data_IF_543414708884
#
_entry.id   IF_543414708884
#
_cell.length_a   1.000
_cell.length_b   1.000
_cell.length_c   1.000
_cell.angle_alpha   90.00
_cell.angle_beta   90.00
_cell.angle_gamma   90.00
#
_symmetry.space_group_name_H-M   'P 1'
#
loop_
_entity.id
_entity.type
_entity.pdbx_description
1 polymer ?
#
# COMPACT_ATOMS: atom_id res chain seq x y z
N UNK A 1 12.35 20.12 17.77
CA UNK A 1 11.17 20.89 16.76
C UNK A 1 11.93 20.60 15.33
N UNK A 2 10.81 19.10 14.50
CA UNK A 2 11.56 18.92 13.32
C UNK A 2 11.36 19.51 12.43
N UNK A 3 11.93 20.08 11.59
CA UNK A 3 11.94 20.60 10.26
C UNK A 3 11.54 19.39 9.51
N UNK A 4 9.95 19.88 8.83
CA UNK A 4 9.80 18.80 7.62
C UNK A 4 9.81 20.28 6.22
N UNK A 5 10.15 19.17 5.42
CA UNK A 5 9.92 19.78 3.78
C UNK A 5 8.27 19.87 3.27
N UNK A 6 7.59 20.92 2.54
CA UNK A 6 6.52 21.17 1.96
C UNK A 6 6.90 21.28 0.31
N UNK A 7 5.73 21.01 -0.40
CA UNK A 7 6.05 21.36 -1.55
C UNK A 7 5.17 22.52 -1.79
N UNK A 8 6.06 24.00 -2.15
CA UNK A 8 5.19 25.28 -1.99
C UNK A 8 5.26 25.32 -3.71
N UNK A 9 4.04 25.64 -3.89
CA UNK A 9 4.31 26.06 -5.46
C UNK A 9 4.38 27.79 -5.35
N UNK A 10 5.05 28.61 -5.65
CA UNK A 10 5.19 29.67 -6.07
C UNK A 10 3.96 30.79 -6.81
N UNK A 11 3.03 30.99 -6.28
CA UNK A 11 1.92 32.06 -6.81
C UNK A 11 2.10 32.71 -7.63
N UNK A 12 2.40 32.50 -9.08
CA UNK A 12 2.42 33.59 -10.20
C UNK A 12 2.21 33.02 -11.68
N UNK A 13 2.26 31.77 -12.01
CA UNK A 13 1.94 31.21 -13.50
C UNK A 13 1.37 29.92 -13.64
N UNK A 14 0.25 29.24 -14.18
CA UNK A 14 0.19 28.48 -14.46
C UNK A 14 0.57 26.71 -14.46
N UNK A 15 2.13 27.41 -15.17
CA UNK A 15 3.63 26.61 -14.77
C UNK A 15 4.20 27.00 -13.42
N UNK A 16 3.77 26.98 -12.53
CA UNK A 16 4.66 27.63 -11.35
C UNK A 16 5.65 26.41 -10.83
N UNK A 17 7.07 26.76 -11.05
CA UNK A 17 8.01 25.98 -10.57
C UNK A 17 7.78 25.43 -9.00
N UNK A 18 7.45 23.91 -8.79
CA UNK A 18 7.27 23.46 -7.76
C UNK A 18 8.59 23.22 -6.98
N UNK A 19 8.55 23.82 -5.50
CA UNK A 19 10.35 23.54 -4.84
C UNK A 19 9.52 23.09 -3.35
N UNK A 20 10.52 22.11 -2.95
CA UNK A 20 10.81 21.64 -1.51
C UNK A 20 11.26 22.69 -0.94
N UNK A 21 10.58 23.20 -0.12
CA UNK A 21 10.91 24.37 1.05
C UNK A 21 10.57 23.86 2.77
N UNK A 22 11.95 24.06 3.46
CA UNK A 22 11.53 23.51 4.86
C UNK A 22 10.33 24.60 5.40
N UNK A 23 9.28 24.08 6.11
CA UNK A 23 9.08 24.74 6.97
C UNK A 23 8.73 24.21 8.23
N UNK A 24 8.51 25.11 8.77
CA UNK A 24 8.07 24.82 10.72
C UNK A 24 6.92 23.90 10.37
N UNK A 25 6.93 22.80 10.97
CA UNK A 25 5.35 22.49 11.31
C UNK A 25 4.70 22.60 12.46
N UNK A 26 3.40 23.09 12.63
CA UNK A 26 2.63 22.98 13.55
C UNK A 26 2.01 21.48 13.46
N UNK A 27 2.11 21.11 15.04
CA UNK A 27 1.34 19.49 14.49
C UNK A 27 -0.05 19.43 14.89
N UNK A 28 -0.74 20.86 16.04
CA UNK A 28 -1.64 20.91 16.34
C UNK A 28 -2.92 20.95 14.93
N UNK A 29 -2.45 21.66 13.85
CA UNK A 29 -3.07 21.59 13.27
C UNK A 29 -2.97 20.62 12.11
N UNK A 30 -2.71 19.44 12.05
CA UNK A 30 -2.50 18.16 11.92
C UNK A 30 -3.31 17.02 12.22
N UNK A 31 -3.91 17.32 13.57
CA UNK A 31 -4.51 16.33 14.74
C UNK A 31 -5.81 16.92 13.88
N UNK A 32 -6.83 16.40 14.05
CA UNK A 32 -8.26 16.58 13.93
C UNK A 32 -9.51 15.79 14.71
N UNK A 33 -10.14 16.07 15.43
CA UNK A 33 -11.02 15.55 16.40
C UNK A 33 -12.37 15.75 15.87
N UNK A 34 -12.94 14.89 14.57
CA UNK A 34 -14.12 15.61 13.97
C UNK A 34 -15.11 15.00 15.10
N UNK A 35 -16.05 16.16 15.21
CA UNK A 35 -17.48 16.61 15.90
C UNK A 35 -18.55 15.64 15.26
N UNK A 36 -18.69 14.15 15.29
CA UNK A 36 -19.67 13.22 14.50
C UNK A 36 -21.09 13.46 15.35
N UNK A 37 -22.14 13.55 14.58
CA UNK A 37 -23.66 12.95 14.69
C UNK A 37 -23.78 12.14 15.82
N UNK A 38 -24.04 11.97 17.26
CA UNK A 38 -23.94 11.04 18.21
C UNK A 38 -24.97 9.47 18.17
N UNK A 39 -25.89 10.25 17.39
CA UNK A 39 -27.76 9.62 16.86
C UNK A 39 -26.94 8.68 15.85
N UNK A 40 -26.11 8.82 14.89
CA UNK A 40 -25.17 8.23 14.02
C UNK A 40 -24.46 6.94 14.15
N UNK A 41 -23.96 7.36 15.50
CA UNK A 41 -22.76 6.65 16.04
C UNK A 41 -23.42 5.32 17.39
N UNK A 42 -24.82 5.71 17.87
CA UNK A 42 -25.18 5.24 18.50
C UNK A 42 -26.09 3.78 17.81
N UNK A 43 -26.25 4.30 16.81
CA UNK A 43 -27.13 3.33 15.04
C UNK A 43 -25.91 2.33 15.19
N UNK A 44 -24.75 2.74 14.41
CA UNK A 44 -23.58 1.54 13.55
C UNK A 44 -22.73 2.65 13.92
N UNK A 45 -22.07 2.70 14.80
CA UNK A 45 -20.12 3.23 14.94
C UNK A 45 -19.49 2.74 14.24
N UNK A 46 -19.38 1.49 13.52
CA UNK A 46 -18.29 0.73 12.12
C UNK A 46 -19.03 1.65 10.88
N UNK A 47 -20.57 1.64 10.63
CA UNK A 47 -20.74 2.48 9.60
C UNK A 47 -20.37 4.20 9.54
N UNK A 48 -20.52 4.42 10.76
CA UNK A 48 -19.96 5.99 10.69
C UNK A 48 -18.57 6.15 10.06
N UNK A 49 -17.55 5.56 10.84
CA UNK A 49 -15.73 4.87 10.70
C UNK A 49 -15.55 4.58 8.83
N UNK A 50 -16.50 3.84 8.34
CA UNK A 50 -16.35 3.74 6.69
C UNK A 50 -16.90 5.04 5.87
N UNK A 51 -17.62 5.42 6.73
CA UNK A 51 -18.21 6.32 5.96
C UNK A 51 -17.51 7.43 6.05
N UNK A 52 -16.62 8.22 7.11
CA UNK A 52 -15.99 9.24 7.39
C UNK A 52 -14.58 9.09 6.42
N UNK A 53 -14.20 7.47 6.84
CA UNK A 53 -12.94 7.14 5.59
C UNK A 53 -12.90 7.45 4.16
N UNK A 54 -14.21 6.91 3.88
CA UNK A 54 -15.03 7.39 2.46
C UNK A 54 -14.75 8.93 2.03
N UNK A 55 -15.49 9.63 2.63
CA UNK A 55 -15.53 10.96 2.65
C UNK A 55 -14.43 11.99 2.76
N UNK A 56 -13.10 11.08 3.78
CA UNK A 56 -12.00 12.27 3.62
C UNK A 56 -10.98 11.31 1.90
N UNK A 57 -11.62 10.06 1.20
CA UNK A 57 -10.50 10.08 0.29
C UNK A 57 -11.10 10.61 -1.15
N UNK A 58 -12.66 11.78 -0.77
CA UNK A 58 -12.58 12.64 -1.80
C UNK A 58 -12.76 13.98 -1.84
N UNK A 59 -12.22 14.60 -0.74
CA UNK A 59 -11.71 16.11 -0.33
C UNK A 59 -10.76 16.40 -0.81
N UNK A 60 -10.89 17.37 -1.65
CA UNK A 60 -9.00 17.86 -1.61
C UNK A 60 -8.74 18.26 0.00
N UNK A 61 -7.15 18.37 -0.39
CA UNK A 61 -5.89 18.32 0.96
C UNK A 61 -5.48 20.13 0.64
N UNK A 62 -5.27 20.64 2.05
CA UNK A 62 -4.64 22.04 1.65
C UNK A 62 -3.14 22.07 1.53
N UNK A 63 -3.03 22.54 0.36
CA UNK A 63 -1.73 22.46 0.01
C UNK A 63 -0.56 23.44 0.29
N UNK A 64 -1.34 24.12 1.07
CA UNK A 64 -0.25 25.25 2.29
C UNK A 64 0.03 25.07 3.41
N UNK A 65 0.01 23.58 3.84
CA UNK A 65 0.51 22.55 4.81
C UNK A 65 1.33 21.28 4.48
N UNK A 66 2.33 21.03 4.94
CA UNK A 66 2.39 19.16 5.18
C UNK A 66 1.50 18.72 4.60
N UNK A 67 0.78 17.37 3.50
CA UNK A 67 0.05 17.05 3.51
C UNK A 67 -0.24 15.44 3.67
N UNK A 68 -0.60 15.94 5.27
CA UNK A 68 -0.41 14.41 6.25
C UNK A 68 -1.56 14.98 7.13
N UNK A 69 -2.85 14.13 7.59
CA UNK A 69 -3.72 14.74 8.54
C UNK A 69 -3.61 12.94 9.39
N UNK A 70 -4.00 13.56 11.05
CA UNK A 70 -4.39 12.20 11.64
C UNK A 70 -5.52 12.85 12.63
N UNK A 71 -7.01 12.06 11.43
CA UNK A 71 -8.40 12.37 12.51
C UNK A 71 -8.43 11.17 13.44
N UNK A 72 -8.49 11.06 14.67
CA UNK A 72 -9.26 10.60 15.75
C UNK A 72 -10.24 10.74 16.08
N UNK A 73 -11.11 9.13 15.92
CA UNK A 73 -12.15 9.07 16.14
C UNK A 73 -12.59 8.43 17.31
N UNK A 74 -12.92 9.72 18.47
CA UNK A 74 -12.77 8.98 19.80
C UNK A 74 -14.33 8.54 20.50
N UNK A 75 -14.61 7.37 19.59
CA UNK A 75 -15.86 6.50 20.61
C UNK A 75 -15.47 5.05 20.12
N UNK A 76 -16.22 4.19 21.13
CA UNK A 76 -15.78 2.89 20.81
C UNK A 76 -16.57 2.64 19.63
N UNK A 77 -15.90 1.66 18.60
CA UNK A 77 -16.70 0.37 17.71
C UNK A 77 -16.99 -0.75 17.89
N UNK A 78 -17.24 -1.56 16.94
CA UNK A 78 -17.24 -3.21 17.67
C UNK A 78 -16.12 -3.49 17.85
N UNK A 79 -15.16 -2.82 17.48
CA UNK A 79 -13.75 -4.11 17.32
C UNK A 79 -12.72 -3.39 17.74
N UNK A 80 -12.69 -1.88 18.31
CA UNK A 80 -11.79 -0.97 19.17
C UNK A 80 -12.42 0.10 20.23
N UNK A 81 -11.68 0.81 21.17
CA UNK A 81 -12.44 1.92 21.77
C UNK A 81 -12.40 3.17 21.05
N UNK A 82 -11.16 3.25 19.92
CA UNK A 82 -11.36 4.96 19.53
C UNK A 82 -10.52 4.06 17.81
N UNK A 83 -10.84 4.50 17.24
CA UNK A 83 -10.09 4.58 15.71
C UNK A 83 -9.57 5.81 15.03
N UNK A 84 -8.47 5.55 14.47
CA UNK A 84 -7.11 6.45 14.32
C UNK A 84 -7.42 6.35 12.68
N UNK A 85 -7.65 7.58 11.65
CA UNK A 85 -7.95 7.61 10.27
C UNK A 85 -6.55 8.39 9.99
N UNK A 86 -5.30 7.63 9.91
CA UNK A 86 -4.10 8.57 8.65
C UNK A 86 -4.63 8.73 7.18
N UNK A 87 -4.49 10.15 6.74
CA UNK A 87 -4.74 10.16 5.45
C UNK A 87 -3.10 10.98 5.13
N UNK A 88 -2.47 10.78 3.87
CA UNK A 88 -1.50 11.24 3.83
C UNK A 88 -1.29 11.09 2.23
N UNK A 89 -0.75 12.66 1.49
CA UNK A 89 -0.94 12.32 0.26
C UNK A 89 0.55 11.77 -0.76
N UNK A 90 -0.05 10.68 -1.45
CA UNK A 90 0.87 9.78 -2.32
C UNK A 90 2.34 10.49 -2.54
N UNK A 91 2.67 11.56 -3.01
CA UNK A 91 3.60 12.29 -3.27
C UNK A 91 4.95 12.13 -1.79
N UNK A 92 4.61 11.79 -0.61
CA UNK A 92 4.97 11.63 0.40
C UNK A 92 5.56 10.25 0.74
N UNK A 93 5.33 9.15 0.04
CA UNK A 93 5.60 7.98 0.04
C UNK A 93 4.60 6.93 -0.38
N UNK A 94 5.26 6.04 -1.21
CA UNK A 94 4.37 4.89 -1.32
C UNK A 94 3.97 3.99 0.04
N UNK A 95 3.31 3.03 -0.63
CA UNK A 95 2.47 2.07 0.69
C UNK A 95 3.95 1.42 1.81
N UNK A 96 4.67 0.93 1.22
CA UNK A 96 6.00 0.33 1.64
C UNK A 96 6.72 1.53 2.43
N UNK A 97 7.07 2.55 2.08
CA UNK A 97 7.24 3.57 2.49
C UNK A 97 6.91 3.97 4.14
N UNK A 98 5.71 4.11 3.50
CA UNK A 98 4.66 4.54 5.19
C UNK A 98 4.38 3.27 5.79
N UNK A 99 4.27 2.11 5.51
CA UNK A 99 4.34 0.91 6.42
C UNK A 99 5.72 1.14 7.53
N UNK A 100 6.73 1.23 6.68
CA UNK A 100 7.93 1.23 7.32
C UNK A 100 8.32 2.13 8.19
N UNK A 101 7.46 3.51 8.01
CA UNK A 101 7.64 5.03 9.01
C UNK A 101 6.62 4.32 10.29
N UNK A 102 5.54 3.91 10.19
CA UNK A 102 4.77 3.57 11.04
C UNK A 102 5.40 2.22 11.99
N UNK A 103 6.28 1.38 11.20
CA UNK A 103 6.69 0.14 12.33
C UNK A 103 8.34 1.15 12.91
N UNK A 104 8.76 2.03 12.08
CA UNK A 104 9.45 2.85 12.66
C UNK A 104 9.38 4.09 14.13
N UNK A 105 8.49 3.98 14.05
CA UNK A 105 7.42 5.09 15.16
C UNK A 105 7.56 4.26 16.31
N UNK A 106 7.10 2.35 16.46
CA UNK A 106 6.30 2.04 17.04
C UNK A 106 8.00 1.29 18.04
N UNK A 107 7.89 0.67 19.02
CA UNK A 107 8.81 0.31 19.68
C UNK A 107 8.88 -1.27 19.88
N UNK A 108 9.49 -2.55 20.24
CA UNK A 108 9.89 -3.40 20.30
C UNK A 108 9.10 -3.90 21.88
N UNK A 109 7.66 -4.78 21.89
CA UNK A 109 7.63 -5.45 23.11
C UNK A 109 8.64 -5.81 24.24
N UNK A 110 9.54 -6.53 23.33
CA UNK A 110 10.43 -6.79 24.03
C UNK A 110 11.48 -6.27 25.06
N UNK A 111 11.83 -5.28 24.21
CA UNK A 111 13.22 -3.75 24.59
C UNK A 111 12.28 -2.73 23.81
N UNK A 112 11.72 -1.81 24.52
CA UNK A 112 11.52 -0.38 24.73
C UNK A 112 12.32 0.27 24.14
N UNK A 113 13.57 0.29 24.03
CA UNK A 113 14.81 1.03 23.55
C UNK A 113 15.14 0.23 21.92
N UNK A 114 14.51 -0.67 21.51
CA UNK A 114 14.78 -1.07 20.29
C UNK A 114 13.57 -1.07 19.23
N UNK A 115 13.76 -0.67 18.07
CA UNK A 115 12.62 -1.10 16.73
C UNK A 115 12.44 -2.08 16.66
N UNK A 116 11.03 -2.30 16.35
CA UNK A 116 10.66 -3.36 16.21
C UNK A 116 11.43 -4.38 14.88
N UNK A 117 11.57 -5.57 15.46
CA UNK A 117 12.49 -6.47 13.94
C UNK A 117 11.66 -6.67 12.83
N UNK A 118 11.70 -6.68 11.43
CA UNK A 118 11.45 -6.89 10.63
C UNK A 118 11.64 -8.44 10.58
N UNK A 119 11.08 -9.61 10.16
CA UNK A 119 11.04 -10.96 9.83
C UNK A 119 12.11 -10.80 8.59
N UNK A 120 13.17 -11.74 9.07
CA UNK A 120 14.43 -11.92 7.63
C UNK A 120 13.63 -12.71 6.73
N UNK A 121 13.55 -11.79 5.68
CA UNK A 121 13.44 -12.27 4.28
C UNK A 121 14.09 -13.45 4.06
N UNK A 122 12.97 -14.83 3.19
CA UNK A 122 13.65 -15.89 3.04
C UNK A 122 14.49 -15.66 2.32
N UNK A 123 15.68 -16.84 2.27
CA UNK A 123 16.72 -16.79 1.29
C UNK A 123 16.34 -17.57 0.72
N UNK A 124 16.03 -16.47 -0.82
CA UNK A 124 15.53 -17.38 -2.12
C UNK A 124 16.63 -18.42 -2.44
N UNK A 125 15.99 -19.37 -2.34
CA UNK A 125 16.71 -20.75 -2.27
C UNK A 125 16.16 -21.36 -4.35
N UNK A 126 15.64 -20.33 -4.73
CA UNK A 126 15.56 -20.93 -6.00
C UNK A 126 16.16 -21.26 -7.02
N UNK A 127 16.69 -22.17 -7.83
CA UNK A 127 17.46 -22.66 -8.78
C UNK A 127 17.91 -21.49 -9.64
N UNK A 128 17.55 -20.72 -9.77
CA UNK A 128 18.02 -19.24 -10.75
C UNK A 128 19.22 -18.15 -9.92
N UNK A 129 18.79 -18.68 -8.22
CA UNK A 129 20.28 -17.79 -7.56
C UNK A 129 21.47 -18.89 -7.02
N UNK A 130 21.29 -20.05 -7.68
CA UNK A 130 22.30 -21.20 -7.13
C UNK A 130 23.46 -20.89 -8.44
N UNK A 131 24.58 -20.31 -7.98
CA UNK A 131 25.59 -20.62 -8.79
C UNK A 131 25.72 -21.61 -9.78
N UNK A 132 25.22 -21.66 -11.34
CA UNK A 132 25.17 -22.48 -12.12
C UNK A 132 26.94 -22.49 -11.98
N UNK A 133 27.38 -24.18 -12.09
CA UNK A 133 28.46 -24.64 -12.15
C UNK A 133 28.83 -23.90 -13.43
N UNK A 134 30.29 -23.79 -13.53
CA UNK A 134 31.40 -23.32 -15.03
C UNK A 134 31.57 -24.45 -15.49
N UNK A 135 31.27 -24.83 -16.48
CA UNK A 135 31.72 -26.07 -17.11
C UNK A 135 32.00 -25.45 -18.28
N UNK A 136 33.22 -25.35 -18.72
CA UNK A 136 33.83 -25.62 -19.84
C UNK A 136 34.33 -26.18 -20.83
N UNK A 137 33.79 -26.13 -22.01
CA UNK A 137 33.14 -27.02 -22.76
C UNK A 137 32.40 -26.79 -24.01
N UNK A 138 32.34 -27.28 -25.27
CA UNK A 138 31.38 -27.11 -26.12
C UNK A 138 29.70 -27.27 -25.76
N UNK A 139 29.65 -28.60 -25.09
CA UNK A 139 28.34 -28.63 -24.33
C UNK A 139 27.50 -27.54 -23.49
N UNK A 140 28.86 -26.78 -22.74
CA UNK A 140 27.98 -25.74 -21.82
C UNK A 140 27.76 -24.74 -22.93
N UNK A 141 28.75 -24.24 -24.18
CA UNK A 141 27.84 -23.61 -24.68
C UNK A 141 26.68 -23.80 -25.73
N UNK A 142 26.39 -25.00 -26.14
CA UNK A 142 25.07 -25.73 -26.71
C UNK A 142 24.09 -25.62 -25.82
N UNK A 143 24.19 -25.68 -24.32
CA UNK A 143 23.74 -25.29 -23.33
C UNK A 143 23.26 -23.82 -22.98
N UNK A 144 24.04 -22.75 -23.25
CA UNK A 144 24.12 -21.37 -23.41
C UNK A 144 23.10 -20.61 -24.19
N UNK A 145 23.08 -21.59 -25.36
CA UNK A 145 23.06 -20.60 -26.64
C UNK A 145 21.02 -21.86 -26.65
N UNK A 146 20.97 -23.07 -26.47
CA UNK A 146 19.93 -23.79 -26.24
C UNK A 146 18.87 -22.90 -24.73
N UNK A 147 19.53 -22.71 -24.06
CA UNK A 147 18.71 -21.74 -23.11
C UNK A 147 18.30 -19.91 -23.26
N UNK A 148 18.87 -19.69 -24.10
CA UNK A 148 18.67 -18.53 -24.87
C UNK A 148 17.09 -18.56 -25.86
N UNK A 149 17.36 -20.00 -26.34
CA UNK A 149 16.34 -20.18 -27.34
C UNK A 149 15.32 -20.88 -26.91
N UNK A 150 15.02 -21.04 -25.87
CA UNK A 150 14.10 -21.23 -24.87
C UNK A 150 13.31 -20.17 -23.80
N UNK A 151 14.58 -19.41 -23.52
CA UNK A 151 13.93 -17.77 -22.87
C UNK A 151 12.93 -17.17 -24.05
N UNK A 152 13.60 -17.09 -25.32
CA UNK A 152 13.52 -16.45 -26.53
C UNK A 152 12.06 -17.19 -27.11
N UNK A 153 11.87 -18.02 -26.68
CA UNK A 153 10.37 -19.13 -27.15
C UNK A 153 9.40 -18.79 -26.45
N UNK A 154 9.80 -19.08 -25.05
CA UNK A 154 8.77 -18.53 -24.02
C UNK A 154 8.26 -17.20 -24.39
N UNK A 155 9.08 -16.23 -24.31
CA UNK A 155 9.16 -14.80 -24.16
C UNK A 155 8.26 -14.23 -25.46
N UNK A 156 8.19 -14.93 -26.49
CA UNK A 156 7.50 -15.11 -27.59
C UNK A 156 6.09 -15.51 -27.16
N UNK A 157 5.92 -16.71 -26.72
CA UNK A 157 4.52 -16.90 -26.42
C UNK A 157 3.73 -16.40 -25.65
N UNK A 158 4.63 -15.68 -24.40
CA UNK A 158 4.20 -14.64 -23.40
C UNK A 158 3.42 -13.60 -24.08
N UNK A 159 4.13 -12.59 -24.98
CA UNK A 159 3.89 -12.08 -25.98
C UNK A 159 2.61 -12.06 -26.87
N UNK A 160 2.67 -13.06 -27.12
CA UNK A 160 1.68 -13.70 -28.04
C UNK A 160 -0.02 -13.71 -26.89
N UNK A 161 0.58 -14.65 -26.25
CA UNK A 161 -0.54 -14.49 -24.88
C UNK A 161 -1.25 -12.90 -24.67
N UNK A 162 0.08 -12.59 -23.88
CA UNK A 162 -0.84 -11.35 -23.97
C UNK A 162 -1.17 -10.09 -24.89
N UNK A 163 -0.91 -10.51 -25.80
CA UNK A 163 -1.45 -9.46 -26.68
C UNK A 163 -2.71 -10.07 -27.36
N UNK A 164 -3.09 -11.62 -27.25
CA UNK A 164 -3.76 -12.28 -27.65
C UNK A 164 -5.09 -11.62 -26.58
N UNK A 165 -4.91 -11.56 -25.06
CA UNK A 165 -5.67 -11.64 -23.88
C UNK A 165 -6.06 -9.75 -24.45
N UNK A 166 -5.34 -9.24 -24.79
CA UNK A 166 -5.72 -7.39 -24.66
C UNK A 166 -6.45 -7.52 -25.66
N UNK A 167 -6.24 -8.12 -26.98
CA UNK A 167 -6.99 -8.14 -28.25
C UNK A 167 -8.22 -8.79 -28.44
N UNK A 168 -8.46 -10.22 -27.50
CA UNK A 168 -9.58 -10.62 -27.57
C UNK A 168 -10.23 -11.25 -26.42
N UNK A 169 -10.04 -10.65 -25.40
CA UNK A 169 -10.64 -11.14 -23.81
C UNK A 169 -11.08 -9.78 -23.37
N UNK A 170 -11.55 -9.43 -23.83
CA UNK A 170 -12.57 -8.08 -22.95
C UNK A 170 -12.98 -8.67 -21.58
N UNK A 171 -12.34 -8.12 -20.46
CA UNK A 171 -12.45 -8.66 -19.09
C UNK A 171 -13.75 -9.00 -19.18
N UNK A 172 -13.88 -10.39 -18.20
CA UNK A 172 -15.64 -10.41 -18.06
C UNK A 172 -16.02 -9.63 -16.85
N UNK A 173 -17.57 -8.86 -16.90
CA UNK A 173 -17.33 -8.10 -15.71
C UNK A 173 -17.48 -8.96 -14.70
N UNK A 174 -16.50 -9.08 -14.10
CA UNK A 174 -16.71 -9.15 -12.44
C UNK A 174 -17.53 -8.42 -11.30
N UNK A 175 -17.73 -8.31 -10.25
CA UNK A 175 -17.73 -7.45 -9.10
C UNK A 175 -17.10 -6.23 -9.22
N UNK A 176 -15.67 -6.85 -9.66
CA UNK A 176 -15.08 -6.26 -9.27
C UNK A 176 -14.05 -4.93 -10.48
N UNK A 177 -15.28 -5.36 -11.70
CA UNK A 177 -14.64 -4.18 -12.85
C UNK A 177 -15.44 -2.96 -12.95
N UNK A 178 -14.54 -2.44 -13.17
CA UNK A 178 -15.12 -0.89 -13.12
C UNK A 178 -15.66 -0.63 -13.71
N UNK A 179 -16.83 -0.22 -14.03
CA UNK A 179 -18.25 0.27 -15.20
C UNK A 179 -17.49 1.39 -15.83
N UNK A 180 -17.95 1.08 -17.35
CA UNK A 180 -17.45 1.38 -18.78
C UNK A 180 -18.39 3.01 -18.58
N UNK A 181 -19.09 3.44 -17.29
CA UNK A 181 -20.07 4.80 -16.97
C UNK A 181 -18.97 5.14 -16.09
N UNK A 182 -17.59 4.96 -15.78
CA UNK A 182 -16.71 5.62 -14.35
C UNK A 182 -15.78 6.51 -15.05
N UNK A 183 -16.14 7.98 -14.54
CA UNK A 183 -15.50 8.84 -15.03
C UNK A 183 -14.07 9.10 -14.67
N UNK A 184 -13.06 7.75 -14.26
CA UNK A 184 -12.13 7.87 -13.51
C UNK A 184 -12.31 7.89 -12.16
N UNK A 185 -13.53 8.40 -11.19
CA UNK A 185 -13.55 9.17 -10.21
C UNK A 185 -14.88 9.15 -9.65
N UNK A 186 -15.75 7.71 -9.92
CA UNK A 186 -16.69 7.51 -9.10
C UNK A 186 -16.47 8.51 -7.46
N UNK A 187 -17.12 9.32 -7.21
CA UNK A 187 -17.61 9.76 -5.81
C UNK A 187 -17.69 9.44 -5.07
N UNK A 188 -17.92 7.94 -5.12
CA UNK A 188 -18.79 7.42 -3.38
C UNK A 188 -18.00 5.73 -3.50
N UNK A 189 -16.52 6.19 -3.01
CA UNK A 189 -15.55 5.15 -2.57
C UNK A 189 -16.30 4.65 -1.51
N UNK A 190 -16.68 3.51 -1.22
CA UNK A 190 -17.20 2.59 -0.03
C UNK A 190 -16.38 2.07 0.79
N UNK A 191 -15.27 2.29 1.29
CA UNK A 191 -14.67 1.36 2.49
C UNK A 191 -15.79 0.82 3.51
N UNK A 192 -15.13 -0.60 3.51
CA UNK A 192 -14.81 -1.51 4.24
C UNK A 192 -14.32 -2.45 5.16
N UNK A 193 -14.56 -2.73 6.46
CA UNK A 193 -13.36 -3.11 7.19
C UNK A 193 -13.92 -4.43 7.81
N UNK A 194 -12.90 -5.31 7.47
CA UNK A 194 -13.01 -6.26 8.09
C UNK A 194 -12.30 -7.13 9.34
N UNK A 195 -11.94 -7.80 10.36
CA UNK A 195 -10.98 -7.60 10.93
C UNK A 195 -11.23 -9.33 10.61
N UNK A 196 -9.77 -9.71 10.69
CA UNK A 196 -9.71 -11.28 10.75
C UNK A 196 -8.58 -11.63 11.39
N UNK A 197 -9.22 -12.75 12.55
CA UNK A 197 -8.12 -13.33 13.17
C UNK A 197 -6.86 -13.78 13.10
N UNK A 198 -5.93 -13.33 13.18
CA UNK A 198 -4.24 -13.76 12.93
C UNK A 198 -4.14 -15.11 12.73
N UNK A 199 -4.89 -16.03 14.19
CA UNK A 199 -4.64 -17.41 14.50
C UNK A 199 -5.47 -18.22 12.96
N UNK A 200 -6.25 -17.24 12.47
CA UNK A 200 -6.92 -18.37 11.41
C UNK A 200 -5.85 -18.10 10.20
N UNK A 201 -5.47 -17.21 9.81
CA UNK A 201 -4.57 -16.85 9.20
C UNK A 201 -3.18 -18.05 9.52
N UNK A 202 -2.64 -18.08 11.07
CA UNK A 202 -1.62 -18.70 10.96
C UNK A 202 -2.02 -20.26 10.67
N UNK A 203 -3.57 -20.46 10.86
CA UNK A 203 -3.47 -21.93 10.75
C UNK A 203 -3.98 -22.33 9.18
N UNK A 204 -4.14 -21.26 8.36
CA UNK A 204 -4.72 -21.69 6.79
C UNK A 204 -3.14 -21.44 6.47
N UNK A 205 -2.02 -20.95 6.98
CA UNK A 205 -0.64 -20.91 6.34
C UNK A 205 0.09 -22.10 6.45
N UNK A 206 -0.49 -22.80 7.66
CA UNK A 206 0.19 -24.03 8.02
C UNK A 206 -0.44 -25.20 7.35
N UNK A 207 -1.74 -25.29 7.03
CA UNK A 207 -2.39 -26.00 6.75
C UNK A 207 -1.96 -26.00 4.82
N UNK A 208 -1.96 -24.88 4.24
CA UNK A 208 -1.55 -25.15 2.94
C UNK A 208 0.48 -25.52 2.34
N UNK A 209 0.93 -25.47 3.96
CA UNK A 209 2.45 -26.09 3.67
C UNK A 209 3.65 -24.96 2.78
N UNK A 210 3.01 -23.21 2.96
CA UNK A 210 3.54 -22.68 1.78
C UNK A 210 4.83 -22.04 2.67
N UNK A 211 5.41 -22.09 3.50
CA UNK A 211 6.92 -22.22 4.05
C UNK A 211 7.52 -23.50 4.61
N UNK A 212 8.53 -23.64 3.90
CA UNK A 212 9.18 -24.96 4.39
C UNK A 212 9.73 -24.48 6.06
N UNK A 213 8.96 -24.60 6.93
CA UNK A 213 9.68 -24.82 8.29
C UNK A 213 11.43 -25.30 8.18
N UNK A 214 12.30 -24.41 7.87
CA UNK A 214 13.13 -24.91 8.73
C UNK A 214 13.99 -24.46 9.85
#
# INVERSE_FOLDING_TARGET
MEDLYIVVADGGSEDGNRRWARVKVNVDDHIIVPALDPAGVETDADQVVEEYAASLSTLPMDASRPLWEFHILDFPTSEATSTVVLRVHHSLGDGMSLMTLLFASARSVADPTRLPAMPKQPERTAAIYMPRPRSAGAMAFLGWVWSYFVLAWNTMVDVAFFAATVLFLRDPKTSFSCSDDDPVFSPRRRFVHLSLSLDDVKFIKNAINCVSTV
#
